data_IF_159555561800
#
_entry.id   IF_159555561800
#
_cell.length_a   1.000
_cell.length_b   1.000
_cell.length_c   1.000
_cell.angle_alpha   90.00
_cell.angle_beta   90.00
_cell.angle_gamma   90.00
#
_symmetry.space_group_name_H-M   'P 1'
#
loop_
_entity.id
_entity.type
_entity.pdbx_description
1 polymer ?
#
# COMPACT_ATOMS: atom_id res chain seq x y z
N UNK A 1 14.87 -2.11 -11.91
CA UNK A 1 14.78 -1.14 -10.41
C UNK A 1 14.16 -1.08 -9.75
N UNK A 2 14.74 -1.74 -8.50
CA UNK A 2 13.35 -2.35 -7.12
C UNK A 2 13.09 -0.39 -6.67
N UNK A 3 11.70 -0.65 -7.40
CA UNK A 3 11.29 1.15 -6.95
C UNK A 3 10.74 0.93 -5.30
N UNK A 4 11.07 1.85 -5.04
CA UNK A 4 10.34 2.49 -3.58
C UNK A 4 8.75 2.22 -3.20
N UNK A 5 8.17 1.89 -4.54
CA UNK A 5 6.65 1.18 -3.69
C UNK A 5 6.65 -0.21 -3.90
N UNK A 6 7.94 -0.65 -4.86
CA UNK A 6 8.01 -2.29 -4.08
C UNK A 6 8.16 -2.93 -2.58
N UNK A 7 8.90 -1.77 -2.53
CA UNK A 7 9.31 -1.70 -1.23
C UNK A 7 8.43 -1.86 0.52
N UNK A 8 7.64 -0.66 -0.32
CA UNK A 8 6.78 -0.56 0.75
C UNK A 8 5.23 -1.63 0.50
N UNK A 9 5.03 -2.06 -0.19
CA UNK A 9 4.40 -3.01 -0.67
C UNK A 9 4.75 -3.84 0.06
N UNK A 10 6.08 -4.87 -0.05
CA UNK A 10 6.46 -5.60 0.57
C UNK A 10 6.04 -5.49 2.30
N UNK A 11 6.68 -4.74 2.15
CA UNK A 11 7.00 -4.43 4.21
C UNK A 11 5.38 -4.30 4.57
N UNK A 12 4.69 -3.53 3.80
CA UNK A 12 3.30 -3.73 4.16
C UNK A 12 2.49 -4.89 4.25
N UNK A 13 2.54 -5.60 3.46
CA UNK A 13 2.18 -6.65 3.05
C UNK A 13 2.82 -8.22 4.28
N UNK A 14 3.90 -7.99 4.57
CA UNK A 14 4.61 -8.66 5.22
C UNK A 14 3.90 -8.08 6.78
N UNK A 15 3.86 -6.91 7.35
CA UNK A 15 3.16 -6.22 8.49
C UNK A 15 1.61 -7.06 8.42
N UNK A 16 0.90 -7.15 7.54
CA UNK A 16 -0.36 -7.57 7.46
C UNK A 16 -0.45 -9.32 7.90
N UNK A 17 0.43 -9.84 7.46
CA UNK A 17 0.70 -11.49 7.64
C UNK A 17 0.96 -11.45 8.92
N UNK A 18 2.05 -10.81 9.22
CA UNK A 18 2.41 -10.73 10.61
C UNK A 18 1.41 -10.29 11.97
N UNK A 19 0.23 -9.51 11.71
CA UNK A 19 -0.82 -9.21 12.56
C UNK A 19 -1.97 -10.08 12.55
N UNK A 20 -2.06 -10.96 11.64
CA UNK A 20 -2.88 -11.83 11.00
C UNK A 20 -2.56 -13.29 12.09
N UNK A 21 -1.47 -13.19 11.45
CA UNK A 21 -0.55 -14.71 11.97
C UNK A 21 -0.48 -14.91 13.65
N UNK A 22 -0.12 -13.39 14.10
CA UNK A 22 -0.06 -13.88 15.60
C UNK A 22 -1.21 -12.46 16.20
N UNK A 23 -1.94 -13.46 17.53
CA UNK A 23 -2.70 -12.94 17.90
C UNK A 23 -2.49 -11.56 18.90
N UNK A 24 -2.16 -10.37 18.27
CA UNK A 24 -1.45 -9.33 19.01
C UNK A 24 -2.74 -8.38 19.01
N UNK A 25 -3.52 -8.45 18.07
CA UNK A 25 -4.37 -7.60 18.00
C UNK A 25 -6.01 -8.28 18.21
N UNK A 26 -6.75 -7.69 19.31
CA UNK A 26 -8.55 -8.16 19.20
C UNK A 26 -9.16 -7.94 17.70
N UNK A 27 -9.98 -9.20 17.82
CA UNK A 27 -10.82 -9.49 16.31
C UNK A 27 -11.42 -8.01 15.83
N UNK A 28 -12.15 -6.97 16.27
CA UNK A 28 -12.72 -5.63 16.04
C UNK A 28 -10.92 -5.01 15.28
N UNK A 29 -10.19 -4.73 16.15
CA UNK A 29 -8.82 -3.73 15.62
C UNK A 29 -8.38 -4.54 14.71
N UNK A 30 -8.51 -5.48 14.64
CA UNK A 30 -7.53 -6.27 13.50
C UNK A 30 -8.05 -6.28 12.27
N UNK A 31 -9.34 -6.56 11.64
CA UNK A 31 -10.39 -6.10 10.83
C UNK A 31 -10.00 -4.64 10.54
N UNK A 32 -10.04 -3.65 11.37
CA UNK A 32 -9.41 -2.22 10.91
C UNK A 32 -8.36 -1.89 10.35
N UNK A 33 -7.47 -2.41 11.29
CA UNK A 33 -6.11 -2.09 11.05
C UNK A 33 -5.74 -2.63 9.06
N UNK A 34 -6.56 -4.18 9.36
CA UNK A 34 -6.22 -4.62 8.32
C UNK A 34 -6.87 -3.85 6.52
N UNK A 35 -8.11 -3.21 7.33
CA UNK A 35 -8.68 -2.61 6.31
C UNK A 35 -8.33 -0.82 5.50
N UNK A 36 -7.95 -0.15 6.60
CA UNK A 36 -7.07 1.15 6.87
C UNK A 36 -6.12 0.91 5.21
N UNK A 37 -5.19 0.07 6.63
CA UNK A 37 -3.77 -0.50 5.73
C UNK A 37 -3.88 -0.73 3.75
N UNK A 38 -5.03 -1.56 3.81
CA UNK A 38 -5.29 -1.96 2.31
C UNK A 38 -5.88 -0.92 1.86
N UNK A 39 -6.46 0.06 2.22
CA UNK A 39 -7.18 1.23 1.62
C UNK A 39 -5.57 2.28 1.58
N UNK A 40 -5.15 2.27 2.33
CA UNK A 40 -3.75 3.26 2.21
C UNK A 40 -3.33 3.02 1.22
N UNK A 41 -2.64 1.28 0.94
CA UNK A 41 -2.03 1.06 -0.19
C UNK A 41 -2.72 1.17 -1.67
N UNK A 42 -3.87 0.74 -1.50
CA UNK A 42 -5.10 0.97 -2.47
C UNK A 42 -4.78 2.48 -3.19
N UNK A 43 -5.03 3.30 -2.76
CA UNK A 43 -4.83 4.71 -2.84
C UNK A 43 -3.73 5.06 -3.22
N UNK A 44 -2.28 4.76 -2.25
CA UNK A 44 -1.13 5.31 -2.98
C UNK A 44 -1.02 4.62 -4.09
N UNK A 45 -1.10 3.27 -4.37
CA UNK A 45 -1.00 2.84 -6.04
C UNK A 45 -1.71 3.52 -6.83
N UNK A 46 -3.26 3.20 -6.62
CA UNK A 46 -3.83 4.33 -7.28
C UNK A 46 -3.56 5.77 -7.16
N UNK A 47 -2.83 6.93 -6.71
CA UNK A 47 -2.38 7.49 -6.90
C UNK A 47 -0.92 7.60 -8.32
N UNK A 48 -0.28 6.52 -7.87
CA UNK A 48 1.05 6.67 -8.76
C UNK A 48 0.61 6.01 -10.17
N UNK A 49 -0.38 5.38 -10.47
CA UNK A 49 -0.85 4.61 -11.82
C UNK A 49 -1.89 5.84 -12.24
N UNK A 50 -2.35 6.59 -11.92
CA UNK A 50 -3.25 7.43 -12.13
C UNK A 50 -2.91 9.04 -11.93
N UNK A 51 -2.05 9.50 -10.80
CA UNK A 51 -2.02 10.75 -11.09
C UNK A 51 0.11 10.99 -11.39
N UNK A 52 1.15 10.20 -11.17
CA UNK A 52 2.46 10.14 -11.16
C UNK A 52 1.89 9.99 -12.56
N UNK A 53 1.84 9.17 -13.13
CA UNK A 53 1.82 8.53 -14.58
C UNK A 53 1.32 9.46 -15.52
N UNK A 54 0.51 9.87 -14.73
CA UNK A 54 -0.36 11.23 -15.69
C UNK A 54 -0.08 12.63 -16.32
N UNK A 55 0.75 12.88 -14.83
CA UNK A 55 1.78 14.41 -15.24
C UNK A 55 3.14 13.65 -15.99
N UNK A 56 3.27 12.71 -16.42
CA UNK A 56 3.87 12.51 -17.65
C UNK A 56 3.08 12.60 -19.15
N UNK A 57 2.60 14.27 -19.14
CA UNK A 57 2.15 14.90 -20.00
C UNK A 57 4.09 15.51 -20.60
N UNK A 58 4.87 14.71 -20.98
CA UNK A 58 5.77 14.77 -22.05
C UNK A 58 5.85 16.50 -22.65
N UNK A 59 6.23 17.38 -21.94
CA UNK A 59 6.51 18.65 -22.94
C UNK A 59 7.29 18.38 -23.80
N UNK A 60 7.84 17.54 -24.83
CA UNK A 60 8.09 17.66 -26.06
C UNK A 60 8.55 18.13 -26.96
N UNK A 61 9.06 19.09 -26.66
CA UNK A 61 9.42 20.53 -27.93
C UNK A 61 9.99 19.85 -29.31
#
# INVERSE_FOLDING_TARGET
MMTTFHWIHIIVGAWLAFVNLMPILPSGLLMLNNAIIGAVVALYNAYFLFAKNNTDVKQDN
#
